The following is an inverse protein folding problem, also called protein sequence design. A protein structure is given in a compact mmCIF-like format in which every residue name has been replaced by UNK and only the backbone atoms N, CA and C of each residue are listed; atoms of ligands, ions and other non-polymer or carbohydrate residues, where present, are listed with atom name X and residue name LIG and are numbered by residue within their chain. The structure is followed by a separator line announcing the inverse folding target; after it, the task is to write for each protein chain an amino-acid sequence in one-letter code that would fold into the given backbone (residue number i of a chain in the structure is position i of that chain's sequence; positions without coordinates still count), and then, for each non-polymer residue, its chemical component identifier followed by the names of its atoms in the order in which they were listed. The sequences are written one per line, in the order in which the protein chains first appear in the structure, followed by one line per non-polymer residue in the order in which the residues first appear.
data_IF_784556246239
#
_entry.id   IF_784556246239
#
_cell.length_a   1.000
_cell.length_b   1.000
_cell.length_c   1.000
_cell.angle_alpha   90.00
_cell.angle_beta   90.00
_cell.angle_gamma   90.00
#
_symmetry.space_group_name_H-M   'P 1'
#
loop_
_entity.id
_entity.type
_entity.pdbx_description
1 polymer ?
#
# COMPACT_ATOMS: atom_id res chain seq x y z
N UNK A 1 -7.10 21.65 -3.11
CA UNK A 1 -5.88 21.33 -3.55
C UNK A 1 -6.03 19.63 -4.47
N UNK A 2 -5.46 19.60 -5.79
CA UNK A 2 -5.37 18.35 -5.81
C UNK A 2 -4.53 17.45 -5.76
N UNK A 3 -4.47 16.31 -4.94
CA UNK A 3 -3.28 15.72 -4.63
C UNK A 3 -3.26 14.16 -5.29
N UNK A 4 -1.99 13.80 -5.81
CA UNK A 4 -1.72 12.60 -6.35
C UNK A 4 -0.74 11.76 -5.10
N UNK A 5 -1.33 10.49 -4.60
CA UNK A 5 -0.65 9.70 -3.75
C UNK A 5 -0.64 8.42 -3.92
N UNK A 6 0.57 8.20 -3.77
CA UNK A 6 1.43 6.61 -3.82
C UNK A 6 1.73 6.29 -2.07
N UNK A 7 0.69 4.92 -1.92
CA UNK A 7 1.26 4.49 -1.01
C UNK A 7 1.89 3.20 -0.87
N UNK A 8 3.28 2.88 -0.33
CA UNK A 8 4.72 2.31 -0.83
C UNK A 8 3.72 1.32 0.96
N UNK A 9 3.70 0.13 0.59
CA UNK A 9 3.47 -1.16 1.56
C UNK A 9 4.94 -2.30 1.61
N UNK A 10 5.15 -2.35 2.67
CA UNK A 10 6.38 -2.89 2.87
C UNK A 10 5.60 -4.67 3.10
N UNK A 11 5.89 -5.63 2.32
CA UNK A 11 5.67 -6.64 2.20
C UNK A 11 6.51 -8.25 2.85
N UNK A 12 7.85 -7.49 3.34
CA UNK A 12 8.91 -8.32 3.60
C UNK A 12 8.94 -9.08 5.21
N UNK A 13 9.46 -10.46 5.35
CA UNK A 13 9.52 -11.02 6.50
C UNK A 13 9.35 -10.43 7.70
N UNK A 14 10.12 -8.90 7.60
CA UNK A 14 9.86 -8.00 9.11
C UNK A 14 8.27 -7.57 9.30
N UNK A 15 7.26 -7.74 7.96
CA UNK A 15 5.84 -7.93 8.18
C UNK A 15 5.16 -8.85 8.97
N UNK A 16 5.63 -9.85 9.15
CA UNK A 16 5.00 -11.08 9.92
C UNK A 16 5.31 -11.16 11.82
N UNK A 17 6.20 -10.15 12.08
CA UNK A 17 6.40 -9.49 13.53
C UNK A 17 5.48 -9.18 13.93
N UNK A 18 5.15 -10.05 15.26
CA UNK A 18 3.51 -9.76 15.68
C UNK A 18 4.11 -8.97 17.43
N UNK A 19 4.81 -8.00 17.23
CA UNK A 19 5.25 -6.74 18.26
C UNK A 19 4.19 -6.01 18.08
N UNK A 20 3.06 -5.61 16.75
CA UNK A 20 1.94 -5.33 16.96
C UNK A 20 0.50 -6.26 16.69
N UNK A 21 -0.05 -6.56 17.60
CA UNK A 21 -0.87 -7.56 17.43
C UNK A 21 -1.94 -7.30 16.54
N UNK A 22 -2.57 -8.31 15.53
CA UNK A 22 -1.91 -9.46 15.44
C UNK A 22 -0.90 -9.80 14.91
N UNK A 23 -0.11 -8.99 13.77
CA UNK A 23 1.41 -9.02 13.25
C UNK A 23 1.01 -7.47 13.12
N UNK A 24 2.51 -6.65 12.39
CA UNK A 24 2.68 -5.61 11.78
C UNK A 24 1.89 -5.61 10.50
N UNK A 25 1.94 -6.27 9.51
CA UNK A 25 1.01 -6.48 8.27
C UNK A 25 -0.57 -6.25 8.36
N UNK A 26 -1.03 -6.99 9.59
CA UNK A 26 -2.55 -7.03 9.74
C UNK A 26 -2.95 -5.74 10.08
N UNK A 27 -2.33 -5.14 11.07
CA UNK A 27 -2.36 -3.64 11.94
C UNK A 27 -2.27 -2.36 10.76
N UNK A 28 -0.84 -1.90 9.69
CA UNK A 28 -0.69 -1.72 8.45
C UNK A 28 -1.46 -1.64 7.64
N UNK A 29 -2.28 -2.79 7.49
CA UNK A 29 -3.53 -2.96 6.23
C UNK A 29 -4.55 -1.85 7.09
N UNK A 30 -4.80 -2.31 8.19
CA UNK A 30 -6.19 -2.14 8.98
C UNK A 30 -6.10 -0.70 8.76
N UNK A 31 -4.82 0.45 9.09
CA UNK A 31 -4.81 1.47 9.42
C UNK A 31 -4.78 2.37 7.85
N UNK A 32 -4.49 1.38 6.77
CA UNK A 32 -4.24 2.13 5.43
C UNK A 32 -5.50 2.04 4.93
N UNK A 33 -6.53 1.30 5.26
CA UNK A 33 -7.78 0.95 4.77
C UNK A 33 -8.49 2.30 5.46
N UNK A 34 -8.65 2.38 6.51
CA UNK A 34 -9.29 3.66 7.37
C UNK A 34 -8.59 4.87 6.69
N UNK A 35 -6.97 5.41 6.53
CA UNK A 35 -6.54 6.39 6.05
C UNK A 35 -6.98 6.74 4.50
N UNK A 36 -7.37 5.16 3.56
CA UNK A 36 -8.02 5.41 2.46
C UNK A 36 -9.29 5.81 2.30
N UNK A 37 -10.03 5.96 3.62
CA UNK A 37 -11.52 6.32 3.34
C UNK A 37 -11.73 7.85 3.62
N UNK A 38 -10.81 8.12 4.78
CA UNK A 38 -10.63 9.24 5.40
C UNK A 38 -9.92 10.19 4.52
N UNK A 39 -8.93 10.03 3.61
CA UNK A 39 -8.39 10.68 2.90
C UNK A 39 -9.16 10.88 1.67
N UNK A 40 -10.15 10.07 1.00
CA UNK A 40 -11.21 10.76 0.34
C UNK A 40 -12.15 11.41 0.59
N UNK A 41 -12.62 11.06 1.95
CA UNK A 41 -13.52 12.17 2.60
C UNK A 41 -13.16 13.34 2.61
N UNK A 42 -11.82 13.79 3.07
CA UNK A 42 -11.30 15.35 2.53
C UNK A 42 -10.49 15.62 1.55
N UNK A 43 -10.54 14.43 0.69
CA UNK A 43 -10.10 15.14 -1.08
C UNK A 43 -10.37 14.12 -1.96
N UNK A 44 -11.73 15.21 -2.00
CA UNK A 44 -13.02 14.28 -3.10
C UNK A 44 -12.36 14.34 -4.37
N UNK A 45 -11.52 14.62 -5.62
CA UNK A 45 -10.96 15.29 -6.00
C UNK A 45 -9.29 14.41 -6.60
N UNK A 46 -8.92 14.16 -5.26
CA UNK A 46 -7.20 13.32 -5.33
C UNK A 46 -7.72 11.83 -5.78
N UNK A 47 -6.23 11.74 -6.09
CA UNK A 47 -6.35 10.05 -6.83
C UNK A 47 -4.84 9.72 -6.11
N UNK A 48 -4.98 8.36 -5.43
CA UNK A 48 -4.22 7.53 -4.81
C UNK A 48 -4.17 6.30 -5.77
N UNK A 49 -3.11 5.66 -4.93
CA UNK A 49 -2.67 4.33 -5.53
C UNK A 49 -1.39 3.33 -5.07
N UNK A 50 -1.86 2.08 -4.38
CA UNK A 50 -0.73 1.33 -3.82
C UNK A 50 0.06 0.59 -4.30
N UNK A 51 1.48 0.45 -4.06
CA UNK A 51 2.76 -0.37 -4.25
C UNK A 51 2.91 -1.67 -3.67
N UNK A 52 3.17 -2.92 -3.34
CA UNK A 52 3.98 -3.53 -2.60
C UNK A 52 5.08 -3.37 -3.03
N UNK A 53 6.43 -3.31 -1.99
CA UNK A 53 7.16 -3.66 -2.10
C UNK A 53 7.97 -5.36 -1.02
N UNK A 54 9.22 -6.02 -1.68
CA UNK A 54 8.98 -7.52 -1.12
C UNK A 54 10.28 -8.53 -2.19
N UNK A 55 11.11 -9.11 -1.59
CA UNK A 55 11.92 -9.58 -2.35
C UNK A 55 13.03 -9.07 -3.32
N UNK A 56 13.15 -7.74 -2.62
CA UNK A 56 13.43 -6.77 -3.69
C UNK A 56 13.27 -6.05 -4.61
N UNK A 57 12.02 -6.13 -5.01
CA UNK A 57 11.05 -5.57 -5.72
C UNK A 57 9.93 -4.73 -5.16
N UNK A 58 9.51 -4.00 -6.13
CA UNK A 58 8.72 -3.27 -6.16
C UNK A 58 7.35 -3.85 -7.50
N UNK A 59 5.59 -3.52 -6.89
CA UNK A 59 5.19 -4.10 -7.61
C UNK A 59 3.57 -3.39 -7.28
N UNK A 60 2.80 -3.08 -8.42
CA UNK A 60 1.64 -2.45 -8.42
C UNK A 60 0.09 -2.85 -8.03
N UNK A 61 -0.35 -2.53 -6.93
CA UNK A 61 -1.07 -3.63 -6.50
C UNK A 61 -2.83 -2.40 -7.09
N UNK A 62 -2.58 -1.44 -7.01
CA UNK A 62 -3.69 -0.86 -7.57
C UNK A 62 -3.04 0.53 -8.36
N UNK A 63 -3.59 1.09 -9.59
CA UNK A 63 -3.34 2.13 -10.18
C UNK A 63 -3.93 3.46 -9.30
N UNK A 64 -3.33 4.54 -9.72
CA UNK A 64 -4.00 6.12 -9.52
C UNK A 64 -5.64 6.03 -9.87
N UNK A 65 -6.34 5.76 -8.50
CA UNK A 65 -7.73 6.23 -9.01
C UNK A 65 -8.45 7.14 -8.20
N UNK A 66 -9.67 7.52 -8.24
CA UNK A 66 -10.35 7.82 -7.15
C UNK A 66 -10.90 7.04 -6.39
N UNK A 67 -11.48 5.27 -7.21
CA UNK A 67 -12.05 4.30 -6.84
C UNK A 67 -11.91 3.59 -5.08
N UNK A 68 -12.08 4.21 -4.20
CA UNK A 68 -12.26 3.89 -2.69
C UNK A 68 -12.31 2.31 -2.62
N UNK A 69 -13.25 1.85 -2.85
CA UNK A 69 -13.33 0.40 -3.44
C UNK A 69 -12.30 -0.83 -3.76
N UNK A 70 -11.64 -0.24 -5.11
CA UNK A 70 -10.42 -1.09 -5.46
C UNK A 70 -9.27 -1.41 -4.86
N UNK A 71 -9.15 0.07 -4.02
CA UNK A 71 -7.93 -0.06 -3.21
C UNK A 71 -8.29 -0.72 -1.31
N UNK A 72 -9.87 -0.69 -0.73
CA UNK A 72 -9.89 -1.99 -0.26
C UNK A 72 -10.09 -3.01 -0.16
N UNK A 73 -10.37 -3.24 -1.73
CA UNK A 73 -10.00 -4.40 -2.51
C UNK A 73 -9.05 -5.40 -2.10
N UNK A 74 -7.84 -4.46 -2.92
CA UNK A 74 -6.50 -5.16 -2.86
C UNK A 74 -5.68 -5.08 -1.51
N UNK A 75 -6.48 -4.23 -0.35
CA UNK A 75 -6.21 -4.09 1.00
C UNK A 75 -6.11 -5.59 1.35
N UNK A 76 -7.84 -6.28 1.09
CA UNK A 76 -8.05 -7.57 1.75
C UNK A 76 -7.25 -8.73 1.64
N UNK A 77 -6.58 -8.32 0.14
CA UNK A 77 -5.87 -9.45 0.00
C UNK A 77 -4.18 -9.49 0.41
N UNK A 78 -4.17 -8.40 0.07
CA UNK A 78 -2.74 -8.18 1.62
C UNK A 78 -3.19 -8.51 2.65
N UNK A 79 -3.84 -8.32 3.47
CA UNK A 79 -3.99 -8.55 4.97
C UNK A 79 -3.66 -10.12 4.79
N UNK A 80 -4.95 -10.67 4.40
CA UNK A 80 -4.48 -12.48 3.88
C UNK A 80 -3.39 -12.75 3.13
N UNK A 81 -2.31 -12.25 3.01
CA UNK A 81 -0.92 -12.36 2.30
C UNK A 81 0.02 -13.34 3.27
N UNK A 82 0.11 -14.72 2.78
CA UNK A 82 0.90 -15.53 3.93
C UNK A 82 2.31 -15.50 3.15
N UNK A 83 2.53 -15.18 1.95
CA UNK A 83 3.98 -15.48 1.60
C UNK A 83 5.08 -14.13 1.90
N UNK A 84 5.21 -13.72 2.50
CA UNK A 84 5.90 -12.20 3.59
C UNK A 84 7.65 -13.71 3.26
N UNK A 85 8.11 -12.40 2.69
CA UNK A 85 9.62 -12.73 2.74
C UNK A 85 10.23 -11.53 1.70
N UNK A 86 11.61 -11.96 1.76
CA UNK A 86 12.92 -11.25 1.42
C UNK A 86 12.83 -9.74 1.82
N UNK A 87 13.36 -9.01 1.23
CA UNK A 87 13.28 -7.66 1.90
C UNK A 87 13.10 -6.77 0.97
N UNK A 88 12.75 -5.22 1.47
CA UNK A 88 11.96 -4.45 0.82
C UNK A 88 12.74 -3.57 0.19
N UNK A 89 12.80 -3.43 -1.27
CA UNK A 89 13.24 -2.28 -2.30
C UNK A 89 13.28 -0.61 -2.37
N UNK A 90 13.33 0.02 -1.60
CA UNK A 90 12.98 1.92 -1.63
C UNK A 90 13.27 2.19 -3.10
N UNK A 91 14.24 1.69 -3.55
CA UNK A 91 14.18 2.31 -4.84
C UNK A 91 13.55 1.89 -6.43
N UNK A 92 13.53 0.62 -5.90
CA UNK A 92 12.29 0.21 -6.86
C UNK A 92 11.07 0.14 -6.65
N UNK A 93 10.76 1.08 -5.58
CA UNK A 93 9.56 1.84 -5.14
C UNK A 93 9.11 2.40 -5.65
N UNK A 94 10.41 3.90 -5.26
CA UNK A 94 10.30 4.77 -6.12
C UNK A 94 10.65 5.35 -7.69
N UNK A 95 11.33 4.29 -7.80
CA UNK A 95 11.33 4.11 -9.27
C UNK A 95 9.85 3.75 -10.05
N UNK A 96 8.90 2.85 -9.32
CA UNK A 96 7.74 2.68 -10.29
C UNK A 96 7.07 4.08 -10.14
N UNK A 97 7.03 4.41 -8.41
CA UNK A 97 5.80 5.80 -8.02
C UNK A 97 6.57 6.57 -9.28
N UNK A 98 7.69 7.14 -9.53
CA UNK A 98 8.41 8.16 -10.15
C UNK A 98 7.69 7.77 -11.42
N UNK A 99 7.69 6.82 -12.21
CA UNK A 99 6.82 6.48 -13.68
C UNK A 99 5.25 6.68 -13.52
N UNK A 100 4.39 6.43 -12.58
CA UNK A 100 3.41 6.34 -12.22
C UNK A 100 2.91 7.98 -11.74
N UNK A 101 3.76 8.91 -11.28
CA UNK A 101 3.43 10.02 -11.21
C UNK A 101 4.08 11.25 -12.17
N UNK A 102 4.35 10.74 -13.32
CA UNK A 102 4.79 11.33 -14.28
C UNK A 102 3.53 11.79 -15.52
#
# INVERSE_FOLDING_TARGET
MMRNVLVVMDLSQAMAIADIKPSRLECATKYIEKFIVEFFDHNPISQLGLIATKDGRADRLTELSSGVQRHREALKAVATYKNLGGEPSLQNSLELARRTLR
#
